data_IF_803755965667
#
_entry.id   IF_803755965667
#
_cell.length_a   1.000
_cell.length_b   1.000
_cell.length_c   1.000
_cell.angle_alpha   90.00
_cell.angle_beta   90.00
_cell.angle_gamma   90.00
#
_symmetry.space_group_name_H-M   'P 1'
#
loop_
_entity.id
_entity.type
_entity.pdbx_description
1 polymer ?
#
# COMPACT_ATOMS: atom_id res chain seq x y z
N UNK A 1 -8.53 -19.42 -22.30
CA UNK A 1 -9.08 -19.72 -20.62
C UNK A 1 -10.30 -19.59 -20.78
N UNK A 2 -10.55 -19.96 -19.31
CA UNK A 2 -11.58 -19.56 -18.38
C UNK A 2 -11.51 -17.88 -18.42
N UNK A 3 -12.89 -17.13 -18.16
CA UNK A 3 -13.08 -15.94 -17.73
C UNK A 3 -12.61 -15.63 -16.69
N UNK A 4 -12.00 -14.49 -16.07
CA UNK A 4 -11.17 -14.40 -14.94
C UNK A 4 -11.86 -14.62 -13.50
N UNK A 5 -12.47 -15.06 -12.70
CA UNK A 5 -13.17 -14.97 -11.41
C UNK A 5 -12.85 -13.67 -10.69
N UNK A 6 -13.92 -13.06 -10.66
CA UNK A 6 -14.16 -12.16 -10.12
C UNK A 6 -12.89 -11.29 -9.09
N UNK A 7 -12.59 -12.28 -7.87
CA UNK A 7 -11.54 -11.71 -6.83
C UNK A 7 -10.45 -12.42 -7.64
N UNK A 8 -9.97 -12.77 -8.61
CA UNK A 8 -8.74 -12.46 -9.75
C UNK A 8 -8.48 -10.84 -10.09
N UNK A 9 -9.45 -10.48 -10.54
CA UNK A 9 -9.66 -9.22 -10.97
C UNK A 9 -9.03 -8.15 -9.79
N UNK A 10 -9.94 -8.61 -9.17
CA UNK A 10 -9.83 -7.19 -7.75
C UNK A 10 -8.54 -7.80 -7.12
N UNK A 11 -7.87 -8.76 -6.75
CA UNK A 11 -6.41 -9.12 -6.32
C UNK A 11 -5.41 -8.67 -7.49
N UNK A 12 -5.54 -8.20 -8.97
CA UNK A 12 -4.62 -8.14 -9.44
C UNK A 12 -4.80 -6.35 -9.65
N UNK A 13 -6.26 -5.93 -9.73
CA UNK A 13 -6.55 -4.35 -9.49
C UNK A 13 -5.68 -3.91 -8.43
N UNK A 14 -5.69 -4.12 -6.86
CA UNK A 14 -5.03 -3.84 -6.00
C UNK A 14 -3.77 -3.12 -6.38
N UNK A 15 -2.91 -4.80 -6.99
CA UNK A 15 -1.56 -4.30 -7.82
C UNK A 15 -1.27 -3.36 -8.52
N UNK A 16 -1.84 -3.24 -9.47
CA UNK A 16 -2.09 -1.99 -10.71
C UNK A 16 -2.20 -0.60 -9.94
N UNK A 17 -3.32 -0.54 -9.11
CA UNK A 17 -3.65 0.77 -8.37
C UNK A 17 -2.40 0.99 -7.37
N UNK A 18 -2.04 0.42 -7.08
CA UNK A 18 -0.58 0.59 -6.10
C UNK A 18 0.20 1.10 -6.77
N UNK A 19 0.56 0.23 -7.71
CA UNK A 19 1.83 1.03 -9.21
C UNK A 19 1.61 2.15 -9.68
N UNK A 20 0.70 2.31 -9.88
CA UNK A 20 -0.23 3.45 -10.79
C UNK A 20 -0.22 4.71 -9.47
N UNK A 21 -0.67 4.36 -8.08
CA UNK A 21 -0.34 5.34 -7.33
C UNK A 21 1.09 5.66 -6.89
N UNK A 22 1.91 4.81 -7.24
CA UNK A 22 3.70 5.10 -6.80
C UNK A 22 4.46 5.57 -7.89
N UNK A 23 3.85 5.64 -8.94
CA UNK A 23 4.43 6.19 -10.44
C UNK A 23 3.07 7.27 -11.00
N UNK A 24 3.44 8.00 -10.13
CA UNK A 24 2.39 9.35 -11.28
C UNK A 24 2.60 9.26 -12.50
N UNK A 25 3.71 9.53 -12.46
CA UNK A 25 4.47 10.13 -13.71
C UNK A 25 4.25 9.31 -15.09
N UNK A 26 4.26 7.65 -14.48
CA UNK A 26 3.93 6.87 -15.26
C UNK A 26 2.32 6.84 -16.11
N UNK A 27 1.43 7.34 -14.95
CA UNK A 27 0.37 6.93 -14.77
C UNK A 27 -0.36 8.24 -16.32
N UNK A 28 0.63 9.75 -15.31
CA UNK A 28 -0.31 10.99 -16.22
C UNK A 28 0.71 10.72 -18.07
N UNK A 29 1.65 10.15 -18.07
CA UNK A 29 2.52 9.72 -19.46
C UNK A 29 1.42 8.71 -20.16
N UNK A 30 0.91 7.74 -19.54
CA UNK A 30 0.19 6.94 -19.80
C UNK A 30 -1.36 7.20 -20.80
N UNK A 31 -2.01 8.35 -20.07
CA UNK A 31 -2.85 8.82 -19.82
C UNK A 31 -3.16 9.67 -20.89
N UNK A 32 -2.00 10.90 -21.37
CA UNK A 32 -2.13 11.71 -22.59
C UNK A 32 -2.71 12.51 -22.35
N UNK A 33 -3.11 12.87 -21.63
CA UNK A 33 -3.86 13.99 -21.02
C UNK A 33 -3.41 15.44 -21.35
N UNK A 34 -2.25 15.31 -21.20
CA UNK A 34 -1.12 16.96 -21.16
C UNK A 34 -0.11 16.83 -22.11
N UNK A 35 0.24 18.12 -23.14
CA UNK A 35 0.95 18.35 -24.31
C UNK A 35 1.63 19.39 -24.34
N UNK A 36 2.89 19.19 -24.73
CA UNK A 36 3.09 20.36 -25.19
C UNK A 36 3.94 20.15 -26.51
N UNK A 37 3.33 21.09 -27.51
CA UNK A 37 2.82 20.99 -28.65
C UNK A 37 2.44 19.64 -29.11
N UNK A 38 2.95 18.45 -29.95
CA UNK A 38 2.52 16.84 -30.23
C UNK A 38 3.63 16.27 -29.21
N UNK A 39 3.76 16.52 -27.99
CA UNK A 39 5.05 15.67 -27.08
C UNK A 39 4.03 15.70 -25.35
N UNK A 40 4.02 14.17 -25.42
CA UNK A 40 3.62 14.31 -23.66
C UNK A 40 4.53 14.80 -22.99
N UNK A 41 4.03 14.87 -21.77
CA UNK A 41 5.16 15.92 -21.00
C UNK A 41 4.43 14.71 -19.67
N UNK A 42 5.64 14.74 -19.06
CA UNK A 42 6.36 14.11 -17.84
C UNK A 42 5.76 15.06 -16.52
N UNK A 43 5.28 14.56 -15.43
CA UNK A 43 4.43 15.31 -14.42
C UNK A 43 5.56 16.18 -13.47
N UNK A 44 6.90 16.40 -13.46
CA UNK A 44 7.65 17.14 -13.04
C UNK A 44 7.85 18.48 -13.94
N UNK A 45 7.37 18.08 -14.76
CA UNK A 45 7.38 19.86 -15.35
C UNK A 45 6.17 20.23 -15.30
N UNK A 46 4.93 19.43 -15.39
CA UNK A 46 3.38 20.28 -15.11
C UNK A 46 2.81 20.61 -13.85
N UNK A 47 3.54 19.78 -12.62
CA UNK A 47 3.09 19.92 -11.47
C UNK A 47 3.62 21.09 -10.94
N UNK A 48 4.28 22.12 -10.86
CA UNK A 48 4.25 23.31 -10.59
C UNK A 48 2.98 24.03 -10.84
N UNK A 49 2.38 23.76 -12.33
CA UNK A 49 1.17 24.53 -12.47
C UNK A 49 0.30 24.06 -12.07
N UNK A 50 -0.16 22.83 -12.24
CA UNK A 50 -1.15 22.13 -11.43
C UNK A 50 -1.53 22.81 -9.86
N UNK A 51 -0.41 22.83 -9.43
CA UNK A 51 -0.47 23.73 -8.15
C UNK A 51 -0.21 24.85 -8.33
N UNK A 52 -0.46 25.66 -8.94
CA UNK A 52 -0.77 27.21 -9.56
C UNK A 52 -1.99 27.60 -8.89
N UNK A 53 -2.37 28.77 -7.80
CA UNK A 53 -3.05 29.32 -7.33
C UNK A 53 -4.44 29.58 -8.23
N UNK A 54 -3.75 30.67 -9.49
CA UNK A 54 -4.26 31.30 -10.23
C UNK A 54 -5.08 30.12 -11.14
N UNK A 55 -4.54 29.06 -11.53
CA UNK A 55 -5.00 27.99 -12.28
C UNK A 55 -6.20 27.27 -11.85
N UNK A 56 -5.50 27.06 -10.45
CA UNK A 56 -6.91 26.41 -9.67
C UNK A 56 -8.24 26.98 -9.18
N UNK A 57 -7.68 28.43 -9.06
CA UNK A 57 -9.41 29.54 -8.90
C UNK A 57 -10.08 29.59 -10.22
N UNK A 58 -9.08 29.83 -11.69
CA UNK A 58 -9.56 29.23 -12.75
C UNK A 58 -10.57 28.22 -13.08
N UNK A 59 -10.44 26.75 -12.32
CA UNK A 59 -10.83 25.64 -13.00
C UNK A 59 -12.13 25.63 -11.53
N UNK A 60 -11.80 26.24 -10.47
CA UNK A 60 -13.17 26.25 -9.52
C UNK A 60 -14.62 27.22 -10.27
N UNK A 61 -14.03 27.82 -11.11
CA UNK A 61 -14.65 28.80 -11.53
C UNK A 61 -15.16 28.09 -13.00
N UNK A 62 -14.65 27.22 -13.42
CA UNK A 62 -14.79 26.31 -14.98
C UNK A 62 -15.95 25.37 -14.03
N UNK A 63 -15.80 24.79 -13.29
CA UNK A 63 -16.78 24.23 -12.53
C UNK A 63 -18.11 24.74 -12.08
N UNK A 64 -17.99 26.16 -11.77
CA UNK A 64 -18.77 26.87 -11.45
C UNK A 64 -20.21 26.55 -12.41
N UNK A 65 -18.80 27.41 -13.65
CA UNK A 65 -19.73 27.75 -14.90
C UNK A 65 -20.65 26.18 -15.29
N UNK A 66 -19.55 25.03 -15.89
CA UNK A 66 -20.31 24.11 -15.83
C UNK A 66 -21.73 23.47 -15.06
N UNK A 67 -21.98 23.59 -13.25
CA UNK A 67 -23.29 23.62 -13.01
C UNK A 67 -24.31 24.57 -12.97
N UNK A 68 -23.57 25.96 -13.75
CA UNK A 68 -25.03 26.82 -14.22
C UNK A 68 -25.48 26.14 -16.33
N UNK A 69 -24.51 25.76 -16.62
CA UNK A 69 -25.11 25.42 -18.23
C UNK A 69 -26.61 24.77 -18.01
N UNK A 70 -27.29 25.12 -18.63
CA UNK A 70 -28.34 24.94 -18.60
C UNK A 70 -29.35 23.84 -19.18
N UNK A 71 -28.13 23.50 -20.37
CA UNK A 71 -28.93 22.12 -20.86
C UNK A 71 -27.88 21.79 -22.32
N UNK A 72 -27.16 22.60 -22.94
CA UNK A 72 -27.01 22.56 -24.25
C UNK A 72 -25.11 22.24 -24.46
N UNK A 73 -25.06 21.04 -25.35
CA UNK A 73 -23.91 20.20 -25.39
C UNK A 73 -22.59 21.57 -25.85
N UNK A 74 -23.34 22.39 -26.71
CA UNK A 74 -22.15 24.12 -27.26
C UNK A 74 -21.92 24.53 -25.99
N UNK A 75 -22.80 25.28 -25.02
CA UNK A 75 -22.56 25.99 -23.47
C UNK A 75 -20.90 25.20 -23.40
N UNK A 76 -21.35 23.80 -22.74
CA UNK A 76 -20.79 23.20 -22.02
C UNK A 76 -19.36 23.23 -22.87
N UNK A 77 -19.26 22.61 -23.76
CA UNK A 77 -18.04 22.90 -24.99
C UNK A 77 -17.25 23.81 -24.81
N UNK A 78 -17.89 25.58 -24.87
CA UNK A 78 -17.42 26.76 -24.80
C UNK A 78 -16.39 26.95 -22.98
N UNK A 79 -17.82 26.37 -22.03
CA UNK A 79 -16.56 26.52 -20.79
C UNK A 79 -14.91 25.32 -20.96
N UNK A 80 -15.32 24.59 -21.43
CA UNK A 80 -14.31 23.89 -21.37
C UNK A 80 -12.88 24.30 -22.23
N UNK A 81 -13.20 24.97 -23.36
CA UNK A 81 -12.91 25.67 -24.46
C UNK A 81 -11.72 26.36 -23.68
N UNK A 82 -12.64 27.91 -22.92
CA UNK A 82 -12.09 28.68 -22.34
C UNK A 82 -11.13 28.19 -21.32
N UNK A 83 -11.18 27.36 -20.41
CA UNK A 83 -10.23 26.62 -19.60
C UNK A 83 -8.82 26.32 -20.01
N UNK A 84 -9.46 25.61 -21.17
CA UNK A 84 -7.96 24.82 -22.22
C UNK A 84 -7.25 26.24 -22.67
N UNK A 85 -7.70 27.19 -23.46
CA UNK A 85 -6.96 28.17 -23.97
C UNK A 85 -6.50 28.95 -22.95
N UNK A 86 -6.96 29.35 -21.52
CA UNK A 86 -6.40 29.56 -20.66
C UNK A 86 -5.22 28.87 -19.71
N UNK A 87 -5.25 27.88 -19.91
CA UNK A 87 -4.41 26.63 -19.50
C UNK A 87 -2.86 26.51 -20.50
N UNK A 88 -3.33 26.56 -21.69
CA UNK A 88 -2.35 27.10 -22.52
C UNK A 88 -1.75 28.23 -22.45
N UNK A 89 -2.36 29.69 -22.75
CA UNK A 89 -1.72 30.46 -22.65
C UNK A 89 -0.31 30.93 -21.38
N UNK A 90 -1.64 30.35 -20.35
CA UNK A 90 -0.34 30.69 -18.87
C UNK A 90 0.77 29.52 -18.70
N UNK A 91 0.91 28.49 -19.37
CA UNK A 91 1.78 27.35 -18.69
C UNK A 91 2.24 26.66 -20.40
N UNK A 92 1.77 27.25 -21.81
CA UNK A 92 2.40 26.66 -22.99
C UNK A 92 1.97 24.79 -23.01
N UNK A 93 1.14 24.47 -22.32
CA UNK A 93 0.81 23.30 -22.41
C UNK A 93 -0.92 23.09 -22.85
N UNK A 94 -1.36 22.19 -23.50
CA UNK A 94 -2.56 21.56 -23.83
C UNK A 94 -3.05 20.68 -22.79
N UNK A 95 -4.21 21.13 -22.13
CA UNK A 95 -4.83 19.85 -20.97
C UNK A 95 -6.07 19.57 -21.99
N UNK A 96 -6.63 18.60 -22.19
CA UNK A 96 -7.91 17.88 -22.83
C UNK A 96 -8.55 17.79 -21.30
N UNK A 97 -9.43 18.70 -20.49
CA UNK A 97 -10.52 18.85 -19.47
C UNK A 97 -11.36 18.27 -19.49
N UNK A 98 -12.01 18.28 -21.04
CA UNK A 98 -12.98 17.56 -20.87
C UNK A 98 -13.05 16.12 -20.81
N UNK A 99 -12.58 15.79 -21.59
CA UNK A 99 -12.00 13.71 -20.87
C UNK A 99 -12.00 13.61 -19.81
N UNK A 100 -10.83 14.48 -19.06
CA UNK A 100 -10.99 14.34 -17.28
C UNK A 100 -12.45 14.48 -16.80
N UNK A 101 -12.89 15.75 -17.27
CA UNK A 101 -13.87 15.52 -16.38
C UNK A 101 -15.37 14.76 -16.70
N UNK A 102 -15.40 14.74 -17.87
CA UNK A 102 -16.15 12.99 -17.80
C UNK A 102 -16.34 11.64 -17.12
N UNK A 103 -15.15 11.65 -16.45
CA UNK A 103 -14.84 10.43 -15.94
C UNK A 103 -15.11 10.97 -14.34
N UNK A 104 -15.62 11.58 -14.06
CA UNK A 104 -16.14 12.17 -12.54
C UNK A 104 -17.75 12.39 -12.26
N UNK A 105 -18.13 12.82 -14.24
CA UNK A 105 -19.53 12.84 -14.29
C UNK A 105 -20.10 10.87 -14.10
N UNK A 106 -19.39 10.24 -14.41
CA UNK A 106 -19.67 9.16 -14.20
C UNK A 106 -19.36 8.06 -12.97
N UNK A 107 -18.93 8.61 -12.27
CA UNK A 107 -17.95 7.76 -10.68
C UNK A 107 -18.60 8.62 -9.82
N UNK A 108 -19.30 9.89 -9.96
CA UNK A 108 -19.53 10.55 -8.44
C UNK A 108 -18.65 11.10 -7.57
N UNK A 109 -17.56 11.13 -8.00
CA UNK A 109 -16.33 11.47 -6.93
C UNK A 109 -16.26 12.41 -6.66
N UNK A 110 -15.52 13.13 -5.64
CA UNK A 110 -15.55 14.58 -5.37
C UNK A 110 -14.63 15.24 -5.89
N UNK A 111 -14.63 16.05 -6.62
CA UNK A 111 -13.60 16.92 -7.63
C UNK A 111 -13.14 17.97 -6.65
N UNK A 112 -11.79 18.45 -6.13
CA UNK A 112 -11.56 19.29 -4.93
C UNK A 112 -10.55 20.27 -5.86
N UNK A 113 -9.43 19.28 -6.45
CA UNK A 113 -8.69 20.29 -6.68
C UNK A 113 -8.11 19.83 -8.20
N UNK A 114 -7.78 20.64 -9.20
CA UNK A 114 -7.20 20.01 -10.60
C UNK A 114 -6.10 19.44 -10.56
N UNK A 115 -5.43 19.63 -9.67
CA UNK A 115 -4.00 18.36 -9.36
C UNK A 115 -4.66 16.70 -8.91
N UNK A 116 -5.79 17.26 -8.23
CA UNK A 116 -5.97 15.88 -7.45
C UNK A 116 -6.93 14.89 -9.03
N UNK A 117 -7.71 15.70 -9.48
CA UNK A 117 -8.80 15.41 -10.55
C UNK A 117 -8.00 14.75 -11.55
N UNK A 118 -6.67 15.10 -12.19
CA UNK A 118 -5.73 15.23 -12.90
C UNK A 118 -5.25 13.76 -12.64
N UNK A 119 -4.99 13.20 -10.99
CA UNK A 119 -4.29 12.28 -10.29
C UNK A 119 -4.73 10.82 -10.57
N UNK A 120 -6.38 11.15 -10.15
CA UNK A 120 -6.97 10.19 -9.85
C UNK A 120 -7.66 9.65 -11.12
N UNK A 121 -8.19 10.74 -12.58
CA UNK A 121 -8.38 10.15 -13.44
C UNK A 121 -6.74 9.23 -14.39
N UNK A 122 -5.98 9.58 -13.96
CA UNK A 122 -4.90 9.46 -14.67
C UNK A 122 -4.70 8.00 -14.15
N UNK A 123 -5.05 7.55 -12.92
CA UNK A 123 -3.92 6.25 -11.71
C UNK A 123 -5.32 5.48 -12.22
N UNK A 124 -7.06 6.10 -12.54
CA UNK A 124 -7.75 5.05 -12.92
C UNK A 124 -7.78 4.26 -14.32
N UNK A 125 -7.03 5.24 -15.38
CA UNK A 125 -7.04 5.28 -16.62
C UNK A 125 -6.05 3.74 -16.87
N UNK A 126 -4.40 4.16 -16.02
CA UNK A 126 -3.54 3.32 -15.84
C UNK A 126 -3.45 2.17 -15.52
N UNK A 127 -4.44 2.03 -14.13
CA UNK A 127 -4.87 0.28 -13.54
C UNK A 127 -5.62 -0.03 -15.01
N UNK A 128 -6.79 0.22 -15.21
CA UNK A 128 -7.62 -0.08 -16.51
C UNK A 128 -6.69 -0.55 -17.65
N UNK A 129 -5.82 0.22 -18.08
CA UNK A 129 -5.11 -0.43 -19.38
C UNK A 129 -3.82 -1.67 -18.95
N UNK A 130 -3.44 -1.27 -17.64
CA UNK A 130 -3.02 -2.66 -17.73
C UNK A 130 -4.00 -3.69 -16.99
N UNK A 131 -4.69 -3.74 -16.45
CA UNK A 131 -5.14 -4.98 -16.07
C UNK A 131 -6.07 -5.15 -17.99
N UNK A 132 -6.52 -4.68 -18.65
CA UNK A 132 -6.74 -4.91 -19.80
C UNK A 132 -5.27 -5.90 -20.56
N UNK A 133 -3.97 -4.99 -20.52
CA UNK A 133 -2.82 -6.50 -20.87
C UNK A 133 -2.78 -6.82 -20.55
N UNK A 134 -3.37 -7.26 -18.85
CA UNK A 134 -2.72 -8.27 -18.28
C UNK A 134 -3.56 -9.35 -18.29
N UNK A 135 -5.43 -9.79 -18.76
CA UNK A 135 -5.92 -10.46 -19.16
C UNK A 135 -6.32 -10.13 -20.84
N UNK A 136 -5.16 -9.62 -21.79
CA UNK A 136 -5.64 -9.57 -23.11
C UNK A 136 -6.07 -11.11 -23.63
N UNK A 137 -5.05 -12.69 -23.42
CA UNK A 137 -5.40 -13.57 -23.53
C UNK A 137 -7.01 -13.91 -23.27
N UNK A 138 -7.36 -13.61 -22.05
CA UNK A 138 -9.10 -13.56 -21.93
C UNK A 138 -9.90 -12.91 -22.41
N UNK A 139 -9.46 -11.48 -23.01
CA UNK A 139 -10.24 -10.85 -23.42
C UNK A 139 -10.48 -10.75 -25.07
N UNK A 140 -9.66 -11.98 -25.80
CA UNK A 140 -9.38 -12.46 -27.17
C UNK A 140 -10.58 -13.42 -27.18
N UNK A 141 -10.37 -14.57 -25.81
CA UNK A 141 -11.01 -15.66 -26.09
C UNK A 141 -12.63 -15.74 -26.13
N UNK A 142 -13.03 -14.58 -24.88
CA UNK A 142 -14.41 -13.97 -24.91
C UNK A 142 -14.53 -13.37 -26.17
N UNK A 143 -14.12 -12.41 -27.09
CA UNK A 143 -14.10 -11.77 -28.27
C UNK A 143 -14.54 -12.66 -29.37
N UNK A 144 -13.85 -14.02 -29.33
CA UNK A 144 -14.25 -15.38 -30.51
C UNK A 144 -15.08 -15.73 -29.63
N UNK A 145 -15.97 -15.99 -29.18
CA UNK A 145 -17.04 -16.54 -28.26
C UNK A 145 -18.62 -15.96 -29.42
N UNK A 146 -19.59 -16.79 -29.56
CA UNK A 146 -20.66 -16.31 -30.27
C UNK A 146 -21.70 -15.54 -29.40
N UNK A 147 -21.24 -15.59 -28.11
CA UNK A 147 -21.92 -13.57 -27.32
C UNK A 147 -20.46 -12.77 -27.31
N UNK A 148 -19.82 -12.38 -28.59
CA UNK A 148 -18.30 -12.02 -28.27
C UNK A 148 -18.89 -10.20 -27.71
N UNK A 149 -19.68 -9.76 -27.92
CA UNK A 149 -19.99 -8.39 -27.57
C UNK A 149 -20.44 -8.56 -26.17
N UNK A 150 -20.61 -9.02 -25.58
CA UNK A 150 -21.37 -8.92 -24.46
C UNK A 150 -20.70 -9.60 -23.17
N UNK A 151 -19.57 -10.79 -23.63
CA UNK A 151 -18.27 -11.26 -22.51
C UNK A 151 -17.52 -10.37 -22.70
N UNK A 152 -17.11 -9.39 -23.48
CA UNK A 152 -16.13 -8.57 -23.40
C UNK A 152 -16.14 -7.03 -22.80
N UNK A 153 -17.29 -6.70 -23.21
CA UNK A 153 -18.12 -5.57 -22.49
C UNK A 153 -18.53 -6.04 -20.59
N UNK A 154 -18.53 -7.38 -20.29
CA UNK A 154 -18.82 -7.78 -19.18
C UNK A 154 -17.36 -7.81 -18.13
N UNK A 155 -16.29 -8.11 -19.03
CA UNK A 155 -14.87 -8.19 -18.51
C UNK A 155 -14.17 -6.71 -18.16
N UNK A 156 -14.78 -5.93 -19.45
CA UNK A 156 -14.21 -4.38 -19.46
C UNK A 156 -15.03 -3.61 -18.20
N UNK A 157 -16.13 -3.83 -18.03
CA UNK A 157 -17.08 -3.02 -16.77
C UNK A 157 -16.63 -4.14 -15.53
N UNK A 158 -16.28 -5.07 -15.53
CA UNK A 158 -15.64 -5.68 -14.22
C UNK A 158 -14.49 -4.97 -14.30
N UNK A 159 -13.42 -4.60 -14.92
CA UNK A 159 -12.07 -4.00 -14.48
C UNK A 159 -12.24 -2.10 -14.14
N UNK A 160 -13.61 -1.75 -14.97
CA UNK A 160 -13.58 -0.39 -14.57
C UNK A 160 -14.62 -0.21 -13.12
N UNK A 161 -15.48 -1.32 -13.03
CA UNK A 161 -15.84 -1.29 -11.24
C UNK A 161 -14.94 -1.22 -10.49
N UNK A 162 -13.79 -2.39 -10.12
CA UNK A 162 -12.93 -3.03 -9.41
C UNK A 162 -12.32 -1.63 -8.96
N UNK A 163 -11.69 -0.93 -10.20
CA UNK A 163 -11.33 0.14 -10.07
C UNK A 163 -11.65 1.45 -9.52
N UNK A 164 -13.02 1.48 -9.74
CA UNK A 164 -13.86 2.57 -9.08
C UNK A 164 -13.99 2.47 -7.95
N UNK A 165 -14.51 1.00 -7.19
CA UNK A 165 -14.10 0.73 -5.91
C UNK A 165 -13.26 0.76 -5.28
N UNK A 166 -11.81 0.44 -5.48
CA UNK A 166 -10.64 0.87 -4.76
C UNK A 166 -10.48 2.23 -4.76
N UNK A 167 -10.29 3.12 -5.90
CA UNK A 167 -9.92 4.35 -6.28
C UNK A 167 -10.72 5.16 -4.93
N UNK A 168 -12.23 4.73 -4.71
CA UNK A 168 -13.08 5.45 -4.14
C UNK A 168 -12.37 5.73 -2.45
N UNK A 169 -11.45 4.78 -1.81
CA UNK A 169 -10.52 4.61 -1.11
C UNK A 169 -9.24 5.20 -0.68
N UNK A 170 -9.17 6.04 -2.07
CA UNK A 170 -7.53 6.27 -1.73
C UNK A 170 -7.63 7.65 -1.73
N UNK A 171 -6.02 8.13 -0.78
CA UNK A 171 -6.39 9.48 0.12
C UNK A 171 -5.13 9.49 -0.58
N UNK A 172 -4.18 10.87 -1.42
CA UNK A 172 -3.13 11.18 -1.81
C UNK A 172 -1.85 11.64 -0.59
N UNK A 173 -2.88 12.49 0.66
CA UNK A 173 -1.97 12.57 1.76
C UNK A 173 -1.54 11.48 2.43
N UNK A 174 -2.10 10.18 2.48
CA UNK A 174 -1.48 8.92 3.08
C UNK A 174 -1.17 7.63 2.11
N UNK A 175 -1.96 7.12 1.39
CA UNK A 175 -1.55 6.05 0.53
C UNK A 175 -0.32 5.94 -0.37
N UNK A 176 -0.05 6.77 -0.97
CA UNK A 176 0.96 7.27 -1.92
C UNK A 176 2.43 6.71 -0.75
N UNK A 177 2.41 7.41 0.58
CA UNK A 177 3.64 6.88 1.31
C UNK A 177 3.40 5.72 2.18
N UNK A 178 2.53 5.06 2.50
CA UNK A 178 1.99 4.03 2.94
C UNK A 178 2.20 2.92 1.85
N UNK A 179 1.90 2.90 0.79
CA UNK A 179 2.38 2.02 -0.19
C UNK A 179 3.66 1.42 -0.36
N UNK A 180 5.06 2.84 -0.53
CA UNK A 180 5.96 2.89 -0.21
C UNK A 180 6.61 1.97 0.89
N UNK A 181 5.91 2.16 2.17
CA UNK A 181 6.42 1.70 3.45
C UNK A 181 6.20 0.25 3.17
N UNK A 182 4.68 -0.41 2.46
CA UNK A 182 4.46 -1.56 1.79
C UNK A 182 5.73 -2.49 1.18
N UNK A 183 6.38 -2.01 -0.05
CA UNK A 183 6.98 -2.15 -0.44
C UNK A 183 8.55 -2.30 0.20
N UNK A 184 8.81 -1.52 1.36
CA UNK A 184 9.94 -1.95 1.77
C UNK A 184 9.97 -2.77 2.82
N UNK A 185 9.30 -2.98 3.46
CA UNK A 185 8.99 -4.10 4.30
C UNK A 185 8.69 -5.60 3.57
N UNK A 186 8.52 -5.67 1.93
CA UNK A 186 8.36 -6.61 1.45
C UNK A 186 6.83 -7.33 1.14
N UNK A 187 5.83 -6.47 1.34
CA UNK A 187 4.45 -7.04 1.30
C UNK A 187 3.59 -5.97 0.25
N UNK A 188 4.07 -5.77 -0.47
CA UNK A 188 3.61 -4.57 -1.38
C UNK A 188 3.16 -5.39 -2.56
N UNK A 189 3.61 -6.73 -3.08
CA UNK A 189 2.89 -7.82 -3.54
C UNK A 189 1.86 -8.51 -3.82
N UNK A 190 1.54 -8.27 -1.82
CA UNK A 190 0.41 -8.95 -1.35
C UNK A 190 -1.38 -8.06 -2.10
N UNK A 191 -2.03 -8.57 -2.43
CA UNK A 191 -3.51 -7.72 -2.74
C UNK A 191 -4.19 -7.76 -1.50
N UNK A 192 -3.98 -8.68 -0.43
CA UNK A 192 -4.63 -8.33 0.70
C UNK A 192 -3.91 -7.47 2.05
N UNK A 193 -2.81 -7.57 1.88
CA UNK A 193 -2.09 -6.29 2.56
C UNK A 193 -2.28 -4.79 1.60
N UNK A 194 -2.51 -4.61 0.70
CA UNK A 194 -2.39 -3.73 -0.25
C UNK A 194 -4.26 -3.00 0.13
N UNK A 195 -5.24 -4.11 0.26
CA UNK A 195 -6.45 -3.80 0.56
C UNK A 195 -6.58 -3.46 2.17
N UNK A 196 -5.74 -3.99 2.57
CA UNK A 196 -5.97 -3.71 4.27
C UNK A 196 -5.54 -2.28 4.70
N UNK A 197 -4.04 -1.96 3.88
CA UNK A 197 -3.37 -0.96 3.94
C UNK A 197 -4.47 0.22 3.13
N UNK A 198 -5.34 -0.09 2.56
CA UNK A 198 -6.42 1.38 1.75
C UNK A 198 -7.78 1.41 2.70
N UNK A 199 -7.37 -0.06 3.45
CA UNK A 199 -9.43 0.16 3.91
C UNK A 199 -8.64 0.87 6.08
N UNK A 200 -8.00 0.42 6.23
CA UNK A 200 -7.17 1.21 7.79
C UNK A 200 -6.03 1.74 7.43
N UNK A 201 -5.90 3.03 6.83
CA UNK A 201 -4.25 3.63 6.76
C UNK A 201 -3.63 4.30 7.87
N UNK A 202 -4.68 4.60 8.74
CA UNK A 202 -3.98 5.40 10.05
C UNK A 202 -3.97 3.77 11.12
N UNK A 203 -4.13 2.76 11.10
CA UNK A 203 -3.79 1.94 11.68
C UNK A 203 -2.55 0.87 11.11
N UNK A 204 -2.13 1.63 9.82
CA UNK A 204 -0.90 0.77 9.28
C UNK A 204 -0.23 1.92 9.58
N UNK A 205 -0.41 3.77 9.48
CA UNK A 205 0.77 4.22 10.16
C UNK A 205 0.97 4.16 11.84
N UNK A 206 0.12 3.89 12.68
CA UNK A 206 0.80 3.51 14.07
C UNK A 206 1.40 2.27 14.22
N UNK A 207 1.34 1.48 13.17
CA UNK A 207 1.84 0.02 13.57
C UNK A 207 3.27 -0.01 12.58
N UNK A 208 3.46 0.92 11.84
CA UNK A 208 4.79 1.04 10.50
C UNK A 208 5.59 0.96 11.24
N UNK A 209 6.34 1.54 12.28
CA UNK A 209 7.18 1.67 12.73
C UNK A 209 7.60 0.13 13.65
N UNK A 210 6.88 -0.69 14.12
CA UNK A 210 7.23 -1.86 14.45
C UNK A 210 7.03 -2.93 13.17
N UNK A 211 6.06 -2.50 12.29
CA UNK A 211 6.45 -3.40 11.54
C UNK A 211 7.74 -3.60 10.38
N UNK A 212 8.48 -2.35 10.66
CA UNK A 212 10.00 -1.58 10.34
C UNK A 212 10.77 -2.53 10.93
N UNK A 213 10.99 -2.50 12.10
CA UNK A 213 11.78 -2.94 13.57
C UNK A 213 11.62 -4.69 13.06
N UNK A 214 10.82 -5.43 12.56
CA UNK A 214 10.45 -6.49 12.25
C UNK A 214 11.05 -6.78 10.79
N UNK A 215 11.03 -6.44 10.41
CA UNK A 215 11.46 -6.31 8.84
C UNK A 215 12.58 -6.53 8.71
N UNK A 216 13.32 -4.97 9.38
CA UNK A 216 15.20 -4.62 9.36
C UNK A 216 15.57 -6.49 10.81
N UNK A 217 14.76 -6.62 11.78
CA UNK A 217 15.37 -7.78 12.18
C UNK A 217 15.56 -9.85 11.35
N UNK A 218 14.37 -9.23 10.61
CA UNK A 218 14.13 -10.63 9.62
C UNK A 218 15.43 -10.48 8.94
N UNK A 219 15.65 -9.45 8.31
CA UNK A 219 16.97 -9.09 7.55
C UNK A 219 18.30 -9.38 8.21
N UNK A 220 18.39 -8.80 9.19
CA UNK A 220 19.86 -9.31 9.82
C UNK A 220 19.76 -10.66 10.11
N UNK A 221 18.36 -11.53 10.43
CA UNK A 221 18.55 -13.01 10.65
C UNK A 221 18.96 -13.50 9.29
N UNK A 222 18.30 -13.33 8.05
CA UNK A 222 18.66 -13.60 7.19
C UNK A 222 20.62 -13.46 6.39
N UNK A 223 20.95 -12.30 6.91
CA UNK A 223 22.02 -11.74 6.76
C UNK A 223 23.36 -12.77 7.72
N UNK A 224 22.81 -13.23 8.89
CA UNK A 224 23.58 -14.19 10.00
C UNK A 224 23.56 -15.71 9.69
N UNK A 225 22.74 -16.06 9.05
CA UNK A 225 22.38 -17.25 8.27
C UNK A 225 23.23 -17.55 6.97
N UNK A 226 23.34 -16.21 6.01
CA UNK A 226 24.01 -16.41 4.57
C UNK A 226 25.43 -16.89 4.65
N UNK A 227 26.73 -16.43 5.48
CA UNK A 227 27.86 -17.15 5.60
C UNK A 227 27.69 -18.47 5.76
N UNK A 228 26.97 -19.47 6.67
CA UNK A 228 26.51 -21.00 6.68
C UNK A 228 26.01 -21.58 5.90
N UNK A 229 25.47 -20.83 5.06
CA UNK A 229 24.63 -21.40 3.73
C UNK A 229 25.98 -21.56 2.73
N UNK A 230 27.05 -20.37 2.43
CA UNK A 230 27.70 -20.44 1.45
C UNK A 230 29.04 -21.00 1.55
N UNK A 231 28.93 -21.48 2.94
CA UNK A 231 30.21 -22.56 2.67
C UNK A 231 30.26 -24.03 2.59
N UNK A 232 28.82 -24.40 2.20
CA UNK A 232 28.02 -25.25 1.62
C UNK A 232 28.16 -25.54 0.16
N UNK A 233 27.84 -24.91 -0.58
CA UNK A 233 28.49 -24.87 -2.07
C UNK A 233 29.47 -24.93 -2.31
N UNK A 234 30.94 -24.29 -1.66
CA UNK A 234 32.25 -24.83 -1.62
C UNK A 234 32.83 -26.18 -0.89
N UNK A 235 31.99 -26.67 0.16
CA UNK A 235 32.40 -28.16 0.84
C UNK A 235 31.92 -29.15 0.20
N UNK A 236 31.18 -29.21 -1.00
CA UNK A 236 30.40 -30.21 -1.52
C UNK A 236 31.91 -31.18 -3.01
N UNK A 237 32.82 -30.10 -3.17
CA UNK A 237 33.62 -30.45 -4.12
C UNK A 237 34.52 -31.35 -3.59
N UNK A 238 34.99 -31.51 -1.88
CA UNK A 238 36.05 -31.45 -2.02
C UNK A 238 36.25 -33.28 -0.69
N UNK A 239 35.72 -34.02 -0.78
CA UNK A 239 35.50 -35.20 -0.47
C UNK A 239 35.16 -36.53 -1.06
N UNK A 240 36.18 -37.14 -1.80
CA UNK A 240 36.01 -38.06 -2.72
C UNK A 240 36.07 -39.42 -2.22
N UNK A 241 34.64 -39.35 -1.26
CA UNK A 241 34.38 -40.78 -1.00
C UNK A 241 32.87 -41.14 -0.81
N UNK A 242 31.82 -40.25 -0.78
CA UNK A 242 30.60 -40.34 -1.03
C UNK A 242 30.02 -40.28 -2.52
N UNK A 243 30.94 -40.43 -3.40
CA UNK A 243 30.01 -40.05 -4.45
C UNK A 243 29.03 -41.11 -5.10
N UNK A 244 29.47 -42.11 -4.59
CA UNK A 244 28.32 -43.60 -4.86
C UNK A 244 27.45 -43.28 -4.71
N UNK A 245 26.28 -42.69 -3.28
CA UNK A 245 25.35 -42.13 -2.94
C UNK A 245 24.78 -40.88 -3.50
N UNK A 246 25.45 -40.72 -4.76
CA UNK A 246 24.49 -39.57 -5.52
C UNK A 246 23.34 -39.70 -6.52
N UNK A 247 22.71 -40.94 -6.59
CA UNK A 247 21.63 -41.46 -6.56
C UNK A 247 20.33 -41.11 -5.28
N UNK A 248 20.79 -40.28 -4.35
CA UNK A 248 19.91 -39.98 -3.54
C UNK A 248 19.80 -38.68 -3.46
N UNK A 249 20.57 -38.27 -3.61
CA UNK A 249 20.71 -36.39 -3.77
C UNK A 249 19.29 -35.76 -3.61
N UNK A 250 18.50 -35.68 -2.73
CA UNK A 250 17.22 -34.67 -3.06
C UNK A 250 17.40 -33.34 -4.10
N UNK A 251 16.88 -32.70 -4.74
CA UNK A 251 16.12 -31.58 -5.46
C UNK A 251 17.40 -30.78 -4.64
N UNK A 252 18.67 -30.25 -5.07
CA UNK A 252 19.47 -28.81 -4.63
C UNK A 252 18.37 -27.94 -4.18
N UNK A 253 18.44 -28.09 -2.31
CA UNK A 253 17.06 -27.29 -1.54
C UNK A 253 17.97 -26.08 -2.24
N UNK A 254 16.95 -24.80 -2.40
CA UNK A 254 16.60 -23.79 -2.98
C UNK A 254 16.79 -22.76 -1.67
N UNK A 255 17.81 -22.95 -0.88
CA UNK A 255 17.79 -22.47 0.41
C UNK A 255 17.27 -20.83 0.66
N UNK A 256 17.81 -20.51 -0.09
CA UNK A 256 17.47 -18.98 -0.78
C UNK A 256 15.65 -18.63 -1.02
N UNK A 257 15.30 -19.51 -1.71
CA UNK A 257 13.41 -19.53 -1.69
C UNK A 257 12.98 -19.75 -0.28
N UNK A 258 13.83 -21.08 0.09
CA UNK A 258 12.79 -21.05 1.69
C UNK A 258 12.98 -20.18 2.81
N UNK A 259 14.01 -19.38 2.83
CA UNK A 259 14.21 -18.47 3.50
C UNK A 259 13.16 -16.86 3.06
N UNK A 260 13.10 -16.94 1.68
CA UNK A 260 12.18 -15.71 1.36
C UNK A 260 11.10 -16.23 1.58
N UNK A 261 10.23 -17.21 1.40
CA UNK A 261 9.25 -17.86 1.92
C UNK A 261 9.15 -17.68 3.29
N UNK A 262 9.72 -17.89 4.15
CA UNK A 262 9.74 -17.55 5.70
C UNK A 262 9.79 -15.78 6.24
N UNK A 263 10.48 -15.42 5.44
CA UNK A 263 10.76 -13.90 5.51
C UNK A 263 9.01 -13.57 5.58
N UNK A 264 8.67 -13.53 4.17
CA UNK A 264 7.47 -13.28 4.03
C UNK A 264 6.39 -13.51 4.87
N UNK A 265 6.22 -14.93 5.08
CA UNK A 265 5.23 -15.19 5.59
C UNK A 265 5.18 -15.05 6.89
N UNK A 266 6.67 -14.79 8.02
CA UNK A 266 6.31 -13.89 9.30
C UNK A 266 5.88 -12.71 9.07
N UNK A 267 6.79 -11.79 8.28
CA UNK A 267 6.32 -10.57 7.82
C UNK A 267 4.83 -10.42 7.53
N UNK A 268 4.00 -11.24 7.05
CA UNK A 268 2.39 -11.38 6.73
C UNK A 268 1.98 -11.44 7.85
N UNK A 269 2.37 -12.61 8.91
CA UNK A 269 1.46 -12.81 10.45
C UNK A 269 1.77 -11.58 10.81
N UNK A 270 2.83 -10.95 11.18
CA UNK A 270 3.24 -9.88 12.15
C UNK A 270 2.13 -8.67 11.45
N UNK A 271 1.85 -8.38 10.04
CA UNK A 271 0.92 -7.32 9.58
C UNK A 271 -0.26 -7.45 9.95
N UNK A 272 -1.05 -8.67 9.92
CA UNK A 272 -2.11 -9.33 9.90
C UNK A 272 -2.48 -9.14 11.69
N UNK A 273 -1.84 -9.39 12.58
CA UNK A 273 -1.60 -8.99 13.69
C UNK A 273 -1.85 -7.73 14.32
N UNK A 274 -1.16 -6.51 13.30
CA UNK A 274 -1.00 -5.44 13.08
C UNK A 274 -2.80 -4.48 12.76
N UNK A 275 -2.86 -5.47 11.84
CA UNK A 275 -4.28 -5.27 11.35
C UNK A 275 -5.44 -5.61 11.53
N UNK A 276 -5.28 -6.60 12.63
CA UNK A 276 -6.10 -6.90 13.10
C UNK A 276 -7.58 -6.28 14.65
N UNK A 277 -8.35 -6.08 14.79
CA UNK A 277 -9.47 -5.52 15.89
C UNK A 277 -8.66 -6.05 17.02
N UNK A 278 -8.78 -7.38 16.66
CA UNK A 278 -8.77 -8.57 18.02
C UNK A 278 -7.22 -9.05 17.91
N UNK A 279 -6.52 -8.48 18.32
CA UNK A 279 -4.89 -8.84 18.82
C UNK A 279 -4.77 -10.13 19.67
N UNK A 280 -4.34 -11.09 19.13
CA UNK A 280 -3.99 -12.58 20.10
C UNK A 280 -2.27 -12.42 19.81
N UNK A 281 -1.32 -12.52 21.03
CA UNK A 281 -0.16 -12.74 20.89
C UNK A 281 0.38 -14.01 21.24
N UNK A 282 -0.69 -14.80 21.44
CA UNK A 282 -0.54 -16.35 21.53
C UNK A 282 -0.80 -17.16 20.26
N UNK A 283 -1.86 -16.21 18.88
CA UNK A 283 -1.95 -16.72 17.90
C UNK A 283 -0.98 -16.19 17.07
N UNK A 284 -0.26 -15.04 17.18
CA UNK A 284 1.01 -14.60 16.42
C UNK A 284 1.90 -15.82 16.70
N UNK A 285 2.56 -16.09 18.24
CA UNK A 285 3.54 -16.67 18.52
C UNK A 285 3.19 -18.18 18.13
N UNK A 286 2.17 -18.76 17.94
CA UNK A 286 1.82 -19.97 17.10
C UNK A 286 2.33 -19.83 15.55
N UNK A 287 1.93 -18.85 14.35
CA UNK A 287 1.78 -18.83 13.43
C UNK A 287 3.80 -18.49 12.93
N UNK A 288 3.97 -17.83 13.91
CA UNK A 288 5.85 -17.91 13.85
C UNK A 288 6.63 -18.76 13.91
N UNK A 289 5.84 -19.21 14.57
CA UNK A 289 6.97 -20.88 15.66
C UNK A 289 6.19 -21.88 14.28
N UNK A 290 5.36 -21.62 13.79
CA UNK A 290 4.72 -22.87 13.07
C UNK A 290 5.91 -22.56 11.34
N UNK A 291 6.27 -21.10 10.85
CA UNK A 291 6.43 -20.95 9.79
C UNK A 291 7.97 -21.42 9.98
N UNK A 292 9.01 -20.93 11.43
CA UNK A 292 10.21 -21.42 11.83
C UNK A 292 10.66 -22.87 11.68
N UNK A 293 9.54 -23.77 11.66
CA UNK A 293 9.55 -25.10 11.98
C UNK A 293 9.74 -25.52 10.63
N UNK A 294 8.63 -24.90 9.89
CA UNK A 294 8.71 -25.62 8.25
C UNK A 294 10.16 -24.78 7.87
N UNK A 295 10.53 -23.54 8.00
CA UNK A 295 11.80 -23.17 7.88
C UNK A 295 12.85 -24.55 8.04
N UNK A 296 13.07 -24.90 8.86
CA UNK A 296 13.90 -25.37 9.59
C UNK A 296 14.01 -27.29 8.61
N UNK A 297 12.64 -27.56 8.53
CA UNK A 297 12.27 -29.15 8.02
C UNK A 297 12.54 -28.97 6.80
N UNK A 298 12.32 -27.81 6.13
CA UNK A 298 12.86 -27.42 4.44
C UNK A 298 13.87 -27.36 4.22
N UNK A 299 14.85 -26.79 4.79
CA UNK A 299 16.33 -26.00 4.96
C UNK A 299 17.63 -26.82 5.30
N UNK A 300 16.57 -28.05 6.20
CA UNK A 300 17.99 -28.47 7.28
C UNK A 300 19.15 -27.95 7.71
N UNK A 301 18.61 -26.85 8.15
CA UNK A 301 19.65 -25.35 8.97
C UNK A 301 19.71 -26.21 10.14
N UNK A 302 18.96 -26.78 11.19
CA UNK A 302 19.43 -27.29 12.00
C UNK A 302 20.97 -28.19 12.26
N UNK A 303 21.11 -29.31 11.35
CA UNK A 303 22.09 -29.91 10.78
C UNK A 303 23.32 -28.75 10.46
N UNK A 304 22.97 -28.21 9.87
CA UNK A 304 24.26 -27.15 9.52
C UNK A 304 24.43 -25.88 10.43
N UNK A 305 23.99 -25.71 11.47
CA UNK A 305 24.14 -24.57 12.19
C UNK A 305 23.19 -25.00 13.35
N UNK A 306 24.09 -25.91 14.63
CA UNK A 306 23.07 -26.77 15.98
C UNK A 306 23.10 -25.30 16.42
N UNK A 307 23.97 -24.31 16.86
CA UNK A 307 23.21 -23.42 17.65
C UNK A 307 22.51 -22.10 17.29
N UNK A 308 21.44 -22.24 16.51
CA UNK A 308 20.83 -21.52 15.34
C UNK A 308 20.27 -21.30 16.52
N UNK A 309 19.62 -20.04 17.05
CA UNK A 309 18.30 -19.21 18.30
C UNK A 309 17.36 -19.18 17.43
N UNK A 310 16.28 -19.42 17.74
CA UNK A 310 15.06 -19.44 17.51
C UNK A 310 14.63 -17.57 17.11
N UNK A 311 14.31 -17.05 16.01
CA UNK A 311 13.76 -16.24 15.60
C UNK A 311 12.63 -15.28 16.42
N UNK A 312 11.65 -16.44 16.63
CA UNK A 312 10.46 -16.22 16.90
C UNK A 312 10.46 -14.67 18.64
N UNK A 313 11.02 -15.54 19.88
CA UNK A 313 11.82 -14.82 20.71
C UNK A 313 11.89 -13.21 20.02
N UNK A 314 13.04 -12.98 19.72
CA UNK A 314 13.18 -12.21 18.89
C UNK A 314 12.33 -11.21 18.27
N UNK A 315 11.79 -11.61 17.20
CA UNK A 315 10.58 -11.23 16.48
C UNK A 315 9.38 -10.47 17.62
N UNK A 316 8.73 -11.50 18.51
CA UNK A 316 8.19 -10.87 19.12
C UNK A 316 8.30 -9.82 20.32
N UNK A 317 10.11 -9.45 21.00
CA UNK A 317 10.40 -8.48 21.86
C UNK A 317 10.43 -7.09 20.76
N UNK A 318 10.44 -7.38 19.40
CA UNK A 318 10.24 -5.52 18.48
C UNK A 318 8.51 -5.74 18.76
N UNK A 319 8.07 -6.27 18.85
CA UNK A 319 6.48 -6.45 18.73
C UNK A 319 5.81 -5.40 20.39
N UNK A 320 6.39 -6.15 21.53
CA UNK A 320 6.03 -5.50 23.12
C UNK A 320 6.60 -4.64 23.50
N UNK A 321 7.66 -3.95 22.82
CA UNK A 321 8.20 -2.91 22.95
C UNK A 321 7.26 -1.55 23.18
N UNK A 322 6.18 -1.63 22.55
CA UNK A 322 5.12 -0.17 21.82
C UNK A 322 3.67 -0.65 22.74
N UNK A 323 3.58 -2.13 22.89
CA UNK A 323 2.24 -2.34 23.48
C UNK A 323 2.17 -1.54 25.03
N UNK A 324 3.64 -1.52 25.27
CA UNK A 324 3.70 -0.57 26.92
C UNK A 324 3.95 0.96 26.79
N UNK A 325 3.49 1.38 25.71
CA UNK A 325 3.99 2.73 25.23
C UNK A 325 2.54 3.25 25.03
N UNK A 326 1.58 2.94 25.70
CA UNK A 326 -0.05 3.67 25.60
C UNK A 326 0.36 4.78 26.44
N UNK A 327 -0.26 5.90 26.55
CA UNK A 327 -0.02 7.28 27.50
C UNK A 327 -0.44 6.87 28.74
N UNK A 328 -1.55 6.08 29.06
CA UNK A 328 -2.16 5.66 30.05
C UNK A 328 -1.75 4.76 31.22
N UNK A 329 -0.46 4.67 31.17
CA UNK A 329 -0.20 3.71 32.67
C UNK A 329 1.17 4.25 33.38
N UNK A 330 1.49 5.02 32.88
CA UNK A 330 2.62 6.09 33.80
C UNK A 330 2.13 6.82 34.91
N UNK A 331 1.33 7.34 34.95
CA UNK A 331 0.06 7.84 35.94
C UNK A 331 -0.10 7.05 37.36
N UNK A 332 -0.61 5.88 37.10
CA UNK A 332 -0.51 5.47 38.34
C UNK A 332 0.73 4.41 38.95
N UNK A 333 2.21 4.30 38.78
CA UNK A 333 3.03 4.11 39.73
C UNK A 333 3.79 4.84 40.38
N UNK A 334 3.55 6.46 40.80
CA UNK A 334 3.87 7.61 41.04
C UNK A 334 3.03 7.97 42.38
N UNK A 335 1.65 6.80 42.67
CA UNK A 335 1.05 6.99 43.99
C UNK A 335 1.07 6.05 44.89
N UNK A 336 2.19 5.66 45.01
CA UNK A 336 2.07 4.23 45.99
C UNK A 336 3.38 4.78 47.29
N UNK A 337 4.46 5.43 47.16
CA UNK A 337 5.63 5.45 48.01
C UNK A 337 5.43 7.04 48.96
N UNK A 338 4.09 7.63 49.02
CA UNK A 338 3.89 8.64 50.45
C UNK A 338 2.52 7.87 50.90
N UNK A 339 2.48 7.15 51.97
CA UNK A 339 1.56 6.94 53.10
C UNK A 339 2.05 6.63 54.07
N UNK A 340 2.84 7.37 54.66
CA UNK A 340 3.56 6.91 56.40
C UNK A 340 3.68 8.38 57.30
N UNK A 341 2.67 8.46 58.18
CA UNK A 341 2.39 9.36 58.81
C UNK A 341 2.52 10.71 58.98
N UNK A 342 1.99 11.98 59.17
CA UNK A 342 1.82 12.60 60.31
C UNK A 342 0.77 12.65 61.39
N UNK A 343 0.48 12.19 62.89
CA UNK A 343 -0.11 13.13 63.46
C UNK A 343 0.24 14.23 63.63
N UNK A 344 -0.85 14.42 64.64
CA UNK A 344 -1.45 16.15 65.03
C UNK A 344 -2.54 16.84 64.10
N UNK A 345 -3.31 17.38 65.12
CA UNK A 345 -3.81 18.66 65.37
C UNK A 345 -4.84 18.99 64.48
N UNK A 346 -6.10 18.86 64.92
CA UNK A 346 -7.41 20.14 65.37
C UNK A 346 -7.37 21.37 64.79
N UNK A 347 -8.25 21.97 63.76
CA UNK A 347 -9.19 22.93 63.90
C UNK A 347 -8.58 24.73 64.07
N UNK A 348 -9.58 25.41 63.40
CA UNK A 348 -9.62 26.44 62.93
C UNK A 348 -8.91 27.86 62.61
N UNK A 349 -9.77 28.41 61.38
CA UNK A 349 -9.40 29.70 61.40
C UNK A 349 -10.43 30.48 60.09
N UNK A 350 -11.20 30.98 60.53
CA UNK A 350 -12.28 31.54 59.32
C UNK A 350 -11.57 32.91 59.13
N UNK A 351 -11.62 33.49 58.18
CA UNK A 351 -11.38 34.57 57.44
C UNK A 351 -11.71 34.70 55.61
N UNK A 352 -13.01 34.95 54.84
CA UNK A 352 -13.32 36.00 54.54
C UNK A 352 -12.79 36.86 52.90
N UNK A 353 -13.10 37.02 52.16
CA UNK A 353 -12.56 37.30 50.97
C UNK A 353 -13.71 37.77 50.23
N UNK A 354 -13.96 39.41 49.81
CA UNK A 354 -15.38 39.32 49.30
C UNK A 354 -14.95 39.56 47.81
N UNK A 355 -16.02 39.20 47.04
CA UNK A 355 -16.27 39.50 45.54
C UNK A 355 -16.04 41.04 44.71
N UNK A 356 -15.54 41.29 43.80
CA UNK A 356 -15.89 42.57 43.17
C UNK A 356 -17.02 42.16 42.10
N UNK A 357 -17.74 43.42 41.87
CA UNK A 357 -19.10 43.59 40.77
C UNK A 357 -18.19 43.42 39.40
#
# INVERSE_FOLDING_TARGET
>A
MPIPHSSEVQYQCLIFLKEACLDFNESLVCRESIHCQDQVVDCDKVQPHLLDVNIESKFQNLLSELQQCSTTVEEENNCYRKFEEFFLKKTNYTLDIRRVLAFFKNTHFPIHTLHQTLLLEAIHFNTVAKLTTFFNPALIDAANSESEDSLCKVLQNQFREATISHLSKLNFSYHPKAFKQLDKIGLGKLSSCIQEVLEKPQRFKSYHLTLKDVSDELQQICKNIQPHLSAQNLSADSNSFLSLFRCFNPKAIDLEACFNQYQLASMQAVFNYAMSEEQSIEQLESQLSQHEIELLSTSNLKINYPDFQSPCARLLSKINIQANQSPSSQLLFTYQQQAETPDFAIAERKTYIPLPK
#
